data_IF_862029361146
#
_entry.id   IF_862029361146
#
_cell.length_a   1.000
_cell.length_b   1.000
_cell.length_c   1.000
_cell.angle_alpha   90.00
_cell.angle_beta   90.00
_cell.angle_gamma   90.00
#
_symmetry.space_group_name_H-M   'P 1'
#
loop_
_entity.id
_entity.type
_entity.pdbx_description
1 polymer ?
#
# COMPACT_ATOMS: atom_id res chain seq x y z
N UNK A 1 -26.94 -11.97 21.36
CA UNK A 1 -26.78 -12.57 22.54
C UNK A 1 -25.65 -13.32 22.86
N UNK A 2 -25.39 -13.41 23.99
CA UNK A 2 -24.01 -13.93 24.55
C UNK A 2 -24.30 -14.93 25.59
N UNK A 3 -23.45 -16.03 25.45
CA UNK A 3 -23.88 -17.16 26.01
C UNK A 3 -22.98 -17.20 27.36
N UNK A 4 -22.93 -17.90 28.43
CA UNK A 4 -22.06 -18.12 29.35
C UNK A 4 -22.90 -19.33 30.23
N UNK A 5 -21.99 -21.05 30.26
CA UNK A 5 -22.52 -21.63 30.41
C UNK A 5 -23.75 -22.27 29.96
N UNK A 6 -24.41 -22.39 29.06
CA UNK A 6 -25.70 -22.42 28.11
C UNK A 6 -26.76 -21.34 28.51
N UNK A 7 -26.41 -20.24 29.11
CA UNK A 7 -27.80 -19.40 30.06
C UNK A 7 -27.57 -17.89 28.84
N UNK A 8 -28.57 -18.00 28.33
CA UNK A 8 -28.56 -16.38 27.59
C UNK A 8 -28.91 -15.06 28.28
N UNK A 9 -27.86 -13.90 28.36
CA UNK A 9 -28.38 -12.53 29.02
C UNK A 9 -28.23 -11.77 27.87
N UNK A 10 -28.84 -10.76 28.59
CA UNK A 10 -28.95 -9.66 28.36
C UNK A 10 -27.55 -8.75 28.42
N UNK A 11 -26.21 -9.10 28.59
CA UNK A 11 -25.39 -8.29 28.66
C UNK A 11 -24.13 -9.00 27.30
N UNK A 12 -23.23 -8.33 27.34
CA UNK A 12 -21.82 -9.42 26.66
C UNK A 12 -21.41 -9.61 27.24
N UNK A 13 -20.88 -11.10 27.36
CA UNK A 13 -19.96 -11.72 27.93
C UNK A 13 -18.66 -12.03 27.19
N UNK A 14 -17.51 -11.91 27.83
CA UNK A 14 -16.06 -12.68 27.09
C UNK A 14 -15.65 -13.64 28.44
N UNK A 15 -15.32 -14.54 28.24
CA UNK A 15 -14.34 -15.07 29.30
C UNK A 15 -13.29 -15.51 28.35
N UNK A 16 -12.06 -15.58 29.10
CA UNK A 16 -10.66 -16.30 28.49
C UNK A 16 -9.86 -16.93 29.84
N UNK A 17 -10.02 -17.73 29.68
CA UNK A 17 -9.90 -19.08 31.01
C UNK A 17 -10.18 -18.79 32.13
N UNK A 18 -9.28 -17.95 33.56
CA UNK A 18 -9.87 -17.53 34.29
C UNK A 18 -10.37 -15.90 34.37
N UNK A 19 -10.58 -15.27 33.12
CA UNK A 19 -10.80 -13.77 33.42
C UNK A 19 -11.94 -13.38 32.43
N UNK A 20 -12.82 -13.05 32.95
CA UNK A 20 -14.03 -12.98 32.86
C UNK A 20 -14.13 -11.85 32.61
N UNK A 21 -14.74 -10.53 31.60
CA UNK A 21 -15.10 -9.93 31.64
C UNK A 21 -17.05 -9.65 31.10
N UNK A 22 -17.75 -8.23 31.72
CA UNK A 22 -19.33 -8.37 31.09
C UNK A 22 -19.17 -6.77 30.91
N UNK A 23 -19.89 -6.60 29.72
CA UNK A 23 -19.93 -5.18 28.97
C UNK A 23 -21.55 -4.59 29.00
N UNK A 24 -22.00 -3.44 29.32
CA UNK A 24 -23.02 -3.23 28.58
C UNK A 24 -23.07 -2.02 28.76
N UNK A 25 -23.94 -1.06 27.71
CA UNK A 25 -24.05 0.24 27.38
C UNK A 25 -24.77 1.21 28.49
N UNK A 26 -25.51 0.29 29.36
CA UNK A 26 -26.19 0.95 30.29
C UNK A 26 -25.44 0.62 32.01
N UNK A 27 -25.15 1.16 32.67
CA UNK A 27 -24.36 1.26 34.17
C UNK A 27 -25.69 0.29 35.14
N UNK A 28 -26.53 0.75 35.21
CA UNK A 28 -27.43 -0.06 36.09
C UNK A 28 -27.72 -1.38 35.44
N UNK A 29 -28.42 -1.61 34.01
CA UNK A 29 -28.24 -3.11 33.77
C UNK A 29 -26.64 -3.71 34.01
N UNK A 30 -26.50 -2.94 34.18
CA UNK A 30 -24.67 -4.14 34.60
C UNK A 30 -24.15 -3.85 35.77
N UNK A 31 -24.55 -3.23 36.74
CA UNK A 31 -24.36 -3.80 38.09
C UNK A 31 -25.81 -4.79 38.34
N UNK A 32 -27.06 -4.97 37.90
CA UNK A 32 -27.68 -6.14 38.24
C UNK A 32 -27.12 -6.81 37.70
N UNK A 33 -27.01 -7.08 36.43
CA UNK A 33 -26.74 -8.32 35.45
C UNK A 33 -25.53 -9.35 36.32
N UNK A 34 -24.24 -8.36 36.73
CA UNK A 34 -23.38 -8.44 36.53
C UNK A 34 -23.30 -8.88 38.46
N UNK A 35 -24.30 -8.86 39.04
CA UNK A 35 -24.56 -9.42 40.26
C UNK A 35 -25.41 -10.94 40.22
N UNK A 36 -26.28 -11.08 39.30
CA UNK A 36 -27.10 -11.87 39.08
C UNK A 36 -25.82 -13.29 38.14
N UNK A 37 -24.97 -12.59 37.74
CA UNK A 37 -24.18 -13.82 36.84
C UNK A 37 -23.25 -14.23 37.86
N UNK A 38 -22.35 -13.32 38.63
CA UNK A 38 -21.57 -13.85 39.94
C UNK A 38 -22.69 -14.97 40.66
N UNK A 39 -23.75 -14.92 41.57
CA UNK A 39 -24.76 -15.65 41.74
C UNK A 39 -24.59 -17.46 40.85
N UNK A 40 -25.09 -16.72 39.48
CA UNK A 40 -24.92 -18.14 38.69
C UNK A 40 -23.91 -18.98 38.89
N UNK A 41 -22.71 -17.94 38.97
CA UNK A 41 -21.34 -19.12 38.80
C UNK A 41 -21.41 -19.41 40.13
N UNK A 42 -21.11 -18.49 40.84
CA UNK A 42 -21.47 -19.30 42.88
C UNK A 42 -22.06 -20.81 42.91
N UNK A 43 -23.29 -20.70 42.08
CA UNK A 43 -24.30 -21.30 41.88
C UNK A 43 -23.90 -23.13 41.25
N UNK A 44 -22.93 -22.78 40.46
CA UNK A 44 -22.30 -23.68 39.78
C UNK A 44 -20.67 -24.28 40.21
N UNK A 45 -20.45 -23.90 41.37
CA UNK A 45 -19.72 -24.50 42.25
C UNK A 45 -18.25 -23.23 42.18
N UNK A 46 -18.34 -22.56 41.37
CA UNK A 46 -17.30 -21.71 41.36
C UNK A 46 -17.17 -20.56 42.82
N UNK A 47 -15.27 -20.66 42.89
CA UNK A 47 -15.14 -19.65 43.75
C UNK A 47 -14.29 -18.78 43.43
N UNK A 48 -15.18 -16.91 43.54
CA UNK A 48 -14.89 -15.86 42.81
C UNK A 48 -13.72 -15.53 43.80
N UNK A 49 -12.94 -14.59 43.31
CA UNK A 49 -11.50 -14.30 44.85
C UNK A 49 -12.43 -12.82 45.06
N UNK A 50 -12.80 -12.48 46.02
CA UNK A 50 -13.21 -10.78 46.32
C UNK A 50 -12.42 -9.42 46.03
N UNK A 51 -10.98 -10.14 46.49
CA UNK A 51 -10.27 -8.85 46.30
C UNK A 51 -9.64 -8.74 44.22
N UNK A 52 -10.31 -10.01 43.37
CA UNK A 52 -9.57 -9.46 42.52
C UNK A 52 -10.89 -9.02 41.38
N UNK A 53 -12.06 -9.76 41.86
CA UNK A 53 -13.38 -9.23 41.30
C UNK A 53 -13.57 -8.14 41.57
N UNK A 54 -14.10 -6.67 40.05
CA UNK A 54 -14.38 -5.50 39.94
C UNK A 54 -15.94 -6.13 39.95
N UNK A 55 -17.11 -5.48 41.14
CA UNK A 55 -18.30 -6.05 40.87
C UNK A 55 -18.95 -4.30 39.97
N UNK A 56 -18.46 -3.21 40.84
CA UNK A 56 -18.48 -2.20 40.43
C UNK A 56 -18.53 -1.83 39.27
N UNK A 57 -19.09 -1.61 38.18
CA UNK A 57 -19.36 -0.56 36.82
C UNK A 57 -18.20 0.50 36.88
N UNK A 58 -16.83 0.48 35.88
CA UNK A 58 -16.33 1.29 35.67
C UNK A 58 -15.87 1.22 34.16
N UNK A 59 -15.85 2.41 33.95
CA UNK A 59 -15.29 2.61 31.93
C UNK A 59 -13.71 2.59 31.96
N UNK A 60 -12.99 2.64 32.63
CA UNK A 60 -11.54 2.37 33.05
C UNK A 60 -11.21 0.90 33.79
N UNK A 61 -10.61 0.13 33.05
CA UNK A 61 -10.61 -1.31 33.75
C UNK A 61 -9.36 -1.88 33.01
N UNK A 62 -9.30 -2.88 34.06
CA UNK A 62 -7.99 -3.61 32.99
C UNK A 62 -8.37 -5.49 32.91
N UNK A 63 -7.88 -5.80 32.17
CA UNK A 63 -8.66 -6.91 31.35
C UNK A 63 -7.19 -7.49 30.66
N UNK A 64 -7.02 -8.41 30.65
CA UNK A 64 -5.99 -9.48 30.14
C UNK A 64 -4.66 -8.54 29.88
N UNK A 65 -4.30 -8.29 30.99
CA UNK A 65 -2.87 -7.46 31.24
C UNK A 65 -3.25 -6.21 30.77
N UNK A 66 -3.87 -5.44 29.86
CA UNK A 66 -4.35 -4.46 28.89
C UNK A 66 -4.63 -3.37 30.00
N UNK A 67 -4.88 -1.95 29.88
CA UNK A 67 -5.54 -0.75 30.74
C UNK A 67 -6.61 -0.67 29.30
N UNK A 68 -8.11 -0.55 29.85
CA UNK A 68 -9.06 0.22 28.93
C UNK A 68 -9.33 1.34 29.05
N UNK A 69 -9.66 2.04 28.48
CA UNK A 69 -10.96 3.22 28.67
C UNK A 69 -11.78 3.03 27.51
N UNK A 70 -13.33 3.00 27.74
CA UNK A 70 -14.16 3.31 27.19
C UNK A 70 -14.80 4.57 27.03
N UNK A 71 -14.35 5.08 27.55
CA UNK A 71 -14.66 6.92 26.94
C UNK A 71 -14.06 7.00 26.18
N UNK A 72 -12.80 6.70 25.77
CA UNK A 72 -11.98 7.38 24.19
C UNK A 72 -12.09 6.65 23.72
N UNK A 73 -12.64 4.78 23.51
CA UNK A 73 -12.00 3.32 23.11
C UNK A 73 -10.60 2.95 22.94
N UNK A 74 -9.64 2.90 23.67
CA UNK A 74 -8.76 3.27 23.79
C UNK A 74 -7.87 2.05 24.77
N UNK A 75 -6.90 1.45 24.14
CA UNK A 75 -5.82 0.58 25.45
C UNK A 75 -4.73 0.69 25.29
N UNK A 76 -3.82 0.42 26.41
CA UNK A 76 -2.95 1.07 26.32
C UNK A 76 -1.95 -0.19 27.44
N UNK A 77 -0.44 0.02 27.81
CA UNK A 77 -0.02 -0.56 28.61
C UNK A 77 0.24 0.09 29.94
N UNK A 78 -0.22 -0.40 30.76
CA UNK A 78 -0.54 -0.66 32.51
C UNK A 78 1.29 0.14 32.38
N UNK A 79 0.99 1.26 33.75
CA UNK A 79 2.03 1.77 33.60
C UNK A 79 3.22 0.74 34.61
N UNK A 80 3.15 -0.03 35.14
CA UNK A 80 3.91 -1.07 36.15
C UNK A 80 4.90 -1.71 35.09
N UNK A 81 3.60 -2.52 33.74
CA UNK A 81 4.70 -3.32 33.34
C UNK A 81 5.17 -2.38 32.42
N UNK A 82 5.03 -1.72 32.06
CA UNK A 82 6.13 -0.43 31.13
C UNK A 82 7.03 0.18 31.74
N UNK A 83 7.26 0.11 33.36
CA UNK A 83 8.51 0.37 34.05
C UNK A 83 9.19 -0.69 33.59
N UNK A 84 9.21 -2.16 34.20
CA UNK A 84 9.44 -3.16 34.00
C UNK A 84 10.37 -3.23 32.54
N UNK A 85 9.26 -3.18 31.21
CA UNK A 85 9.92 -3.74 29.96
C UNK A 85 10.92 -2.29 29.90
N UNK A 86 10.79 -1.32 30.48
CA UNK A 86 11.75 0.24 30.08
C UNK A 86 13.31 -0.50 30.84
N UNK A 87 13.13 -0.91 32.16
CA UNK A 87 13.87 -1.16 32.65
C UNK A 87 15.22 -2.14 31.58
N UNK A 88 14.19 -3.05 31.64
CA UNK A 88 15.16 -4.13 31.04
C UNK A 88 15.51 -3.94 29.74
N UNK A 89 15.11 -3.13 28.70
CA UNK A 89 15.15 -2.99 27.29
C UNK A 89 16.78 -2.20 27.39
N UNK A 90 16.56 -1.05 28.94
CA UNK A 90 17.99 -0.39 28.90
C UNK A 90 18.78 -1.32 29.89
N UNK A 91 18.66 -2.12 29.90
CA UNK A 91 19.85 -3.47 30.73
C UNK A 91 20.62 -4.01 29.15
N UNK A 92 19.40 -4.21 28.44
CA UNK A 92 20.34 -5.25 27.22
C UNK A 92 20.14 -4.06 26.05
N UNK A 93 20.20 -2.84 25.99
CA UNK A 93 20.98 -2.12 25.16
C UNK A 93 22.50 -1.21 25.77
N UNK A 94 22.84 -1.79 27.22
CA UNK A 94 24.27 -1.58 28.42
C UNK A 94 24.89 -3.17 27.71
N UNK A 95 24.39 -4.05 27.66
CA UNK A 95 24.58 -5.51 27.64
C UNK A 95 25.15 -5.28 25.78
N UNK A 96 24.21 -4.81 25.05
CA UNK A 96 24.45 -5.44 23.57
C UNK A 96 25.36 -3.77 23.11
N UNK A 97 25.94 -2.66 23.67
CA UNK A 97 26.86 -1.45 23.51
C UNK A 97 27.83 -2.33 23.80
N UNK A 98 27.86 -2.67 24.82
CA UNK A 98 29.23 -3.53 25.48
C UNK A 98 29.70 -5.37 25.01
N UNK A 99 28.64 -5.57 24.07
CA UNK A 99 28.74 -6.69 22.78
C UNK A 99 29.26 -8.14 24.10
N UNK A 100 28.76 -7.83 25.24
CA UNK A 100 28.50 -9.13 26.07
C UNK A 100 28.18 -10.16 25.58
N UNK A 101 28.10 -11.20 26.43
CA UNK A 101 27.76 -12.49 25.75
C UNK A 101 26.69 -13.30 26.39
N UNK A 102 25.34 -13.82 25.52
CA UNK A 102 24.23 -13.76 26.76
C UNK A 102 24.09 -14.93 25.73
N UNK A 103 22.99 -16.08 26.68
CA UNK A 103 22.54 -17.04 26.16
C UNK A 103 21.37 -17.09 25.65
N UNK A 104 21.40 -17.87 24.26
CA UNK A 104 20.16 -17.94 23.18
C UNK A 104 18.78 -17.63 24.35
N UNK A 105 18.55 -18.62 24.73
CA UNK A 105 17.53 -18.68 25.60
C UNK A 105 17.15 -17.02 26.52
N UNK A 106 18.23 -16.19 26.76
CA UNK A 106 17.97 -14.82 27.40
C UNK A 106 17.12 -14.13 26.21
N UNK A 107 17.53 -14.31 25.17
CA UNK A 107 17.27 -13.36 23.54
C UNK A 107 16.29 -14.02 23.11
N UNK A 108 15.24 -15.06 23.81
CA UNK A 108 14.42 -15.78 23.00
C UNK A 108 13.35 -15.06 23.69
N UNK A 109 13.83 -15.53 25.16
CA UNK A 109 12.46 -14.45 26.58
C UNK A 109 12.69 -12.99 26.23
N UNK A 110 13.23 -12.37 25.82
CA UNK A 110 13.12 -10.73 25.87
C UNK A 110 11.93 -10.69 24.59
N UNK A 111 12.51 -11.86 23.65
CA UNK A 111 10.96 -11.53 22.27
C UNK A 111 10.20 -12.39 23.14
N UNK A 112 10.08 -13.10 23.68
CA UNK A 112 8.43 -13.29 24.04
C UNK A 112 8.01 -12.34 25.23
N UNK A 113 8.58 -11.65 25.87
CA UNK A 113 7.95 -10.36 26.30
C UNK A 113 7.48 -9.43 25.39
N UNK A 114 8.44 -8.99 24.54
CA UNK A 114 7.93 -8.04 23.11
C UNK A 114 7.04 -8.25 22.66
N UNK A 115 6.05 -9.65 22.46
CA UNK A 115 5.29 -10.42 21.56
C UNK A 115 4.23 -9.62 22.45
N UNK A 116 3.85 -9.59 23.80
CA UNK A 116 3.07 -9.33 24.34
C UNK A 116 2.53 -7.93 23.96
N UNK A 117 3.03 -7.22 23.47
CA UNK A 117 3.28 -5.50 22.85
C UNK A 117 2.15 -5.64 22.07
N UNK A 118 2.43 -6.74 20.49
CA UNK A 118 1.97 -6.56 19.38
C UNK A 118 0.62 -6.28 19.19
N UNK A 119 -0.68 -6.39 20.19
CA UNK A 119 -1.50 -6.03 20.41
C UNK A 119 -1.76 -4.42 20.17
N UNK A 120 -1.16 -3.83 21.28
CA UNK A 120 -1.09 -2.02 21.54
C UNK A 120 -0.20 -1.42 20.18
N UNK A 121 1.28 -2.19 19.77
CA UNK A 121 1.98 -1.75 18.98
C UNK A 121 2.11 -2.69 18.07
N UNK A 122 1.43 -2.88 16.56
CA UNK A 122 1.15 -3.68 15.86
C UNK A 122 2.46 -3.65 14.72
N UNK A 123 2.97 -2.54 14.86
CA UNK A 123 4.43 -2.52 13.90
C UNK A 123 5.31 -3.02 14.90
N UNK A 124 5.40 -3.01 15.88
CA UNK A 124 6.30 -3.47 17.06
C UNK A 124 7.32 -4.86 15.97
N UNK A 125 6.90 -5.90 15.12
CA UNK A 125 7.42 -7.07 14.80
C UNK A 125 8.22 -6.65 13.72
N UNK A 126 7.84 -5.35 13.29
CA UNK A 126 8.98 -4.46 12.15
C UNK A 126 10.18 -4.48 13.40
N UNK A 127 10.51 -4.29 14.05
CA UNK A 127 11.73 -3.76 15.12
C UNK A 127 12.55 -5.14 15.49
N UNK A 128 11.73 -5.93 15.86
CA UNK A 128 11.78 -7.48 16.76
C UNK A 128 12.50 -8.73 15.43
N UNK A 129 12.30 -7.97 14.12
CA UNK A 129 12.36 -9.26 13.41
C UNK A 129 14.14 -8.77 13.18
N UNK A 130 15.11 -8.38 13.58
CA UNK A 130 16.19 -8.30 13.68
C UNK A 130 16.80 -9.28 15.02
N UNK A 131 15.82 -8.87 15.99
CA UNK A 131 16.40 -9.88 17.37
C UNK A 131 16.10 -11.40 16.98
N UNK A 132 15.22 -11.66 16.27
CA UNK A 132 14.08 -13.04 15.69
C UNK A 132 15.36 -13.52 15.02
N UNK A 133 16.09 -12.90 13.73
CA UNK A 133 17.02 -12.83 13.02
C UNK A 133 18.32 -13.86 13.98
N UNK A 134 18.65 -13.28 14.97
CA UNK A 134 19.56 -13.03 15.14
C UNK A 134 19.82 -14.62 16.38
N UNK A 135 18.82 -14.39 16.73
CA UNK A 135 18.42 -15.64 17.47
C UNK A 135 18.29 -16.95 17.15
N UNK A 136 17.88 -16.74 16.01
CA UNK A 136 17.46 -17.74 14.95
C UNK A 136 18.81 -18.12 14.32
N UNK A 137 19.26 -17.95 13.99
CA UNK A 137 21.09 -18.06 13.25
C UNK A 137 22.12 -18.78 14.22
N UNK A 138 22.23 -18.11 15.50
CA UNK A 138 22.32 -18.33 16.54
C UNK A 138 22.21 -19.88 17.23
N UNK A 139 20.82 -19.86 17.31
CA UNK A 139 20.32 -21.34 17.46
C UNK A 139 20.69 -22.46 16.51
N UNK A 140 20.26 -21.65 15.35
CA UNK A 140 21.11 -23.08 14.12
C UNK A 140 22.38 -23.34 14.13
N UNK A 141 23.48 -22.34 14.02
CA UNK A 141 24.55 -22.40 14.10
C UNK A 141 25.43 -23.48 15.49
N UNK A 142 24.18 -23.18 16.36
CA UNK A 142 24.93 -23.97 17.70
C UNK A 142 24.10 -24.69 18.25
N UNK A 143 23.48 -24.05 19.46
CA UNK A 143 22.18 -25.20 20.50
C UNK A 143 21.31 -24.05 20.64
N UNK A 144 20.31 -24.49 21.84
CA UNK A 144 19.59 -23.59 22.24
C UNK A 144 20.48 -23.14 23.66
N UNK A 145 21.20 -24.27 24.32
CA UNK A 145 21.87 -23.58 25.19
C UNK A 145 23.15 -23.21 24.55
N UNK A 146 23.82 -22.44 24.06
CA UNK A 146 24.79 -21.64 23.82
C UNK A 146 24.66 -20.57 23.73
N UNK A 147 25.99 -19.77 24.24
CA UNK A 147 26.16 -18.06 24.01
C UNK A 147 26.77 -17.59 22.91
N UNK A 148 26.27 -16.66 22.29
CA UNK A 148 26.33 -15.79 22.17
C UNK A 148 26.69 -14.12 21.87
N UNK A 149 27.70 -13.72 21.50
CA UNK A 149 28.15 -12.35 21.25
C UNK A 149 26.97 -11.46 20.68
N UNK A 150 26.54 -9.88 21.35
CA UNK A 150 25.32 -9.57 20.78
C UNK A 150 26.31 -8.46 20.19
N UNK A 151 25.63 -7.93 18.43
CA UNK A 151 26.09 -7.29 17.76
C UNK A 151 25.38 -5.87 17.69
N UNK A 152 26.19 -4.90 17.75
CA UNK A 152 26.24 -3.54 17.50
C UNK A 152 24.74 -3.11 16.84
N UNK A 153 24.76 -3.92 15.62
CA UNK A 153 23.84 -3.70 14.42
C UNK A 153 21.88 -3.75 15.08
N UNK A 154 21.97 -4.49 16.39
CA UNK A 154 20.27 -4.82 16.89
C UNK A 154 19.93 -3.50 17.47
N UNK A 155 21.21 -2.09 18.01
CA UNK A 155 21.01 -1.65 19.05
C UNK A 155 20.14 -0.58 18.38
N UNK A 156 19.76 -0.14 17.34
CA UNK A 156 18.71 1.00 16.63
C UNK A 156 17.17 0.33 16.85
N UNK A 157 17.14 -1.08 16.63
CA UNK A 157 16.21 -1.49 17.10
C UNK A 157 15.89 -1.61 18.41
N UNK A 158 16.58 -1.74 19.40
CA UNK A 158 15.80 -1.98 20.91
C UNK A 158 15.82 -0.26 21.13
N UNK A 159 16.16 0.70 20.89
CA UNK A 159 16.38 2.04 21.12
C UNK A 159 14.95 2.37 20.44
N UNK A 160 14.59 1.97 19.31
CA UNK A 160 13.20 1.87 18.75
C UNK A 160 11.85 1.36 19.52
N UNK A 161 12.41 0.07 19.85
CA UNK A 161 11.50 -0.73 21.01
C UNK A 161 11.32 0.16 22.20
N UNK A 162 12.64 1.13 23.09
CA UNK A 162 12.29 1.85 23.86
C UNK A 162 11.52 2.91 23.76
N UNK A 163 11.17 3.45 22.76
CA UNK A 163 11.05 4.73 22.51
C UNK A 163 9.27 4.52 22.26
N UNK A 164 8.98 3.62 21.43
CA UNK A 164 7.41 2.70 21.42
C UNK A 164 7.17 2.61 22.71
N UNK A 165 7.51 1.95 23.97
CA UNK A 165 7.25 1.73 25.60
C UNK A 165 7.16 3.00 25.92
N UNK A 166 7.79 3.86 25.71
CA UNK A 166 8.00 5.48 26.61
C UNK A 166 7.04 6.23 25.93
N UNK A 167 6.47 6.21 24.70
CA UNK A 167 5.72 7.24 23.96
C UNK A 167 4.32 6.47 24.69
N UNK A 168 3.91 5.03 24.75
CA UNK A 168 2.99 4.75 24.74
C UNK A 168 1.69 4.84 24.30
N UNK A 169 1.58 5.47 23.06
CA UNK A 169 0.59 6.06 22.15
C UNK A 169 -0.50 4.96 22.44
N UNK A 170 -2.00 5.24 23.03
CA UNK A 170 -2.87 4.07 22.57
C UNK A 170 -3.26 3.42 21.43
N UNK A 171 -3.68 2.63 21.73
CA UNK A 171 -4.31 1.67 20.66
C UNK A 171 -5.73 2.03 20.42
N UNK A 172 -6.13 2.63 19.51
CA UNK A 172 -7.73 3.43 19.08
C UNK A 172 -8.54 2.54 18.39
N UNK A 173 -9.89 1.66 19.14
CA UNK A 173 -10.48 0.67 18.84
C UNK A 173 -11.50 1.39 17.69
N UNK A 174 -11.74 2.52 17.52
CA UNK A 174 -12.74 3.25 16.73
C UNK A 174 -12.29 2.64 15.31
N UNK A 175 -13.30 2.19 14.56
CA UNK A 175 -13.27 1.52 12.64
C UNK A 175 -13.33 3.05 12.64
N UNK A 176 -12.24 3.11 11.63
CA UNK A 176 -12.15 4.45 10.66
C UNK A 176 -12.61 3.36 9.13
N UNK A 177 -13.53 4.24 8.61
CA UNK A 177 -14.57 4.27 7.62
C UNK A 177 -13.20 4.81 6.37
N UNK A 178 -12.49 3.76 5.40
CA UNK A 178 -11.85 4.25 4.36
C UNK A 178 -12.78 5.07 3.14
N UNK A 179 -12.51 6.44 3.17
CA UNK A 179 -13.11 6.92 1.76
C UNK A 179 -12.12 7.09 0.65
N UNK A 180 -11.28 6.37 0.75
CA UNK A 180 -9.79 6.35 -0.45
C UNK A 180 -9.47 4.89 -0.26
N UNK A 181 -9.39 4.25 -1.41
CA UNK A 181 -9.32 2.75 -1.57
C UNK A 181 -7.75 3.29 -2.89
N UNK A 182 -6.58 2.38 -2.75
CA UNK A 182 -5.08 2.03 -3.34
C UNK A 182 -5.40 0.72 -4.04
N UNK A 183 -5.79 0.85 -4.95
CA UNK A 183 -5.34 -1.05 -5.61
C UNK A 183 -3.74 -0.98 -6.17
N UNK A 184 -3.35 -1.90 -5.95
CA UNK A 184 -2.12 -1.96 -6.49
C UNK A 184 -2.27 -3.11 -7.00
N UNK A 185 -0.88 -3.34 -8.02
CA UNK A 185 -0.82 -4.73 -8.88
C UNK A 185 0.85 -4.92 -9.25
N UNK A 186 1.89 -5.85 -9.32
CA UNK A 186 3.20 -6.25 -9.54
C UNK A 186 3.49 -6.78 -10.83
N UNK A 187 3.50 -6.44 -11.92
CA UNK A 187 4.58 -7.45 -13.03
C UNK A 187 5.64 -7.62 -13.13
N UNK A 188 6.52 -8.63 -13.82
CA UNK A 188 7.76 -8.81 -13.84
C UNK A 188 8.69 -6.76 -14.68
N UNK A 189 7.60 -6.83 -15.41
CA UNK A 189 7.72 -5.64 -16.01
C UNK A 189 8.21 -4.35 -15.22
N UNK A 190 7.01 -3.90 -14.14
CA UNK A 190 6.44 -2.65 -13.39
C UNK A 190 5.59 -2.79 -12.48
N UNK A 191 5.01 -1.77 -12.12
CA UNK A 191 3.73 -1.51 -10.75
C UNK A 191 2.55 -1.01 -11.72
N UNK A 192 1.56 -0.88 -10.74
CA UNK A 192 0.58 -0.32 -11.06
C UNK A 192 -0.08 -0.07 -9.89
N UNK A 193 -0.07 1.29 -9.57
CA UNK A 193 -1.30 1.90 -8.80
C UNK A 193 -3.14 2.76 -9.16
N UNK A 194 -3.81 2.42 -8.85
CA UNK A 194 -5.02 2.69 -8.80
C UNK A 194 -5.86 3.51 -7.37
N UNK A 195 -5.57 4.38 -7.27
CA UNK A 195 -6.37 5.69 -6.34
C UNK A 195 -7.54 6.11 -6.39
N UNK A 196 -8.51 5.68 -5.96
CA UNK A 196 -10.21 6.14 -6.21
C UNK A 196 -10.44 6.77 -4.78
N UNK A 197 -10.74 8.01 -5.25
CA UNK A 197 -10.81 9.50 -4.22
C UNK A 197 -12.36 9.77 -4.90
N UNK A 198 -13.56 9.64 -3.93
CA UNK A 198 -14.79 10.17 -4.00
C UNK A 198 -15.55 9.60 -5.15
N UNK A 199 -15.39 9.95 -6.50
CA UNK A 199 -16.25 9.52 -7.91
C UNK A 199 -15.25 9.87 -8.80
N UNK A 200 -13.74 9.78 -8.52
CA UNK A 200 -12.60 10.27 -9.07
C UNK A 200 -11.69 9.00 -9.15
N UNK A 201 -10.89 8.51 -10.31
CA UNK A 201 -10.30 7.13 -10.47
C UNK A 201 -9.10 8.64 -10.63
N UNK A 202 -7.72 8.16 -10.34
CA UNK A 202 -6.11 8.26 -10.41
C UNK A 202 -5.32 7.30 -10.56
N UNK A 203 -5.03 6.99 -11.86
CA UNK A 203 -4.01 5.85 -11.72
C UNK A 203 -2.16 6.12 -12.42
N UNK A 204 -1.67 5.73 -12.18
CA UNK A 204 -0.07 6.01 -11.90
C UNK A 204 0.71 4.14 -12.26
N UNK A 205 1.25 4.43 -13.07
CA UNK A 205 2.12 3.31 -13.40
C UNK A 205 3.70 3.35 -14.09
N UNK A 206 4.55 2.66 -13.61
CA UNK A 206 5.97 2.82 -14.14
C UNK A 206 6.71 1.37 -13.95
N UNK A 207 7.80 1.44 -15.20
CA UNK A 207 8.62 0.39 -14.92
C UNK A 207 9.58 0.29 -14.28
N UNK A 208 9.85 -0.94 -13.39
CA UNK A 208 11.08 -1.24 -12.85
C UNK A 208 12.52 -0.60 -13.12
N UNK A 209 12.99 0.35 -12.31
CA UNK A 209 14.41 1.11 -12.80
C UNK A 209 15.45 -0.13 -12.36
N UNK A 210 16.36 0.08 -12.47
CA UNK A 210 17.61 -0.59 -12.82
C UNK A 210 18.08 -0.78 -11.21
N UNK A 211 17.55 -0.17 -10.08
CA UNK A 211 18.18 -0.39 -9.11
C UNK A 211 17.39 -1.17 -8.14
N UNK A 212 16.00 -1.66 -8.71
CA UNK A 212 15.49 -2.99 -7.64
C UNK A 212 15.55 -4.02 -8.23
N UNK A 213 16.40 -4.68 -6.99
CA UNK A 213 16.53 -5.85 -7.35
C UNK A 213 15.67 -6.98 -6.28
N UNK A 214 14.71 -6.53 -7.37
CA UNK A 214 13.18 -7.83 -7.00
C UNK A 214 12.79 -9.15 -6.99
N UNK A 215 13.26 -9.96 -6.72
CA UNK A 215 13.77 -11.43 -6.99
C UNK A 215 12.60 -12.27 -6.49
N UNK A 216 11.63 -11.81 -6.02
CA UNK A 216 10.32 -12.57 -6.18
C UNK A 216 8.84 -11.89 -6.25
N UNK A 217 7.62 -12.79 -6.65
CA UNK A 217 6.69 -11.39 -6.95
C UNK A 217 6.07 -10.82 -5.33
N UNK A 218 6.02 -11.48 -4.23
CA UNK A 218 5.57 -10.87 -3.21
C UNK A 218 6.96 -9.54 -2.86
N UNK A 219 8.10 -9.62 -3.39
CA UNK A 219 8.60 -8.38 -3.06
C UNK A 219 8.39 -7.35 -3.92
N UNK A 220 8.24 -7.49 -5.21
CA UNK A 220 7.24 -6.94 -6.55
C UNK A 220 6.33 -6.30 -5.76
N UNK A 221 5.43 -6.93 -5.36
CA UNK A 221 3.86 -6.88 -5.10
C UNK A 221 4.34 -5.57 -3.52
N UNK A 222 4.70 -5.92 -2.79
CA UNK A 222 5.05 -5.19 -1.89
C UNK A 222 5.82 -4.11 -2.14
N UNK A 223 6.64 -4.08 -3.38
CA UNK A 223 6.82 -2.33 -4.03
C UNK A 223 6.05 -1.95 -4.30
N UNK A 224 5.00 -2.47 -5.13
CA UNK A 224 4.39 -1.86 -6.31
C UNK A 224 3.10 -0.85 -4.93
N UNK A 225 3.16 -1.30 -3.85
CA UNK A 225 2.36 -0.65 -2.45
C UNK A 225 3.51 0.45 -2.37
N UNK A 226 4.76 0.35 -1.88
CA UNK A 226 5.06 1.67 -1.20
C UNK A 226 5.11 2.62 -2.94
N UNK A 227 5.68 2.01 -3.96
CA UNK A 227 5.44 3.38 -5.58
C UNK A 227 4.08 4.01 -5.93
N UNK A 228 3.34 3.19 -5.26
CA UNK A 228 1.81 3.67 -5.31
C UNK A 228 1.69 5.09 -4.53
N UNK A 229 2.13 4.22 -2.94
CA UNK A 229 1.54 5.42 -2.13
C UNK A 229 2.43 6.84 -2.22
N UNK A 230 3.91 6.39 -2.82
CA UNK A 230 4.86 7.62 -3.20
C UNK A 230 4.05 8.41 -4.19
N UNK A 231 3.78 7.90 -5.50
CA UNK A 231 3.48 8.63 -6.59
C UNK A 231 1.58 9.23 -6.12
N UNK A 232 0.96 8.55 -5.32
CA UNK A 232 -0.27 9.17 -4.74
C UNK A 232 -0.02 10.25 -3.32
N UNK A 233 1.38 10.18 -2.88
CA UNK A 233 1.59 11.05 -1.52
C UNK A 233 1.27 12.72 -1.74
N UNK A 234 1.33 13.43 -2.77
CA UNK A 234 0.38 14.75 -2.83
C UNK A 234 -0.65 14.81 -2.76
N UNK A 235 -1.48 13.83 -3.17
CA UNK A 235 -2.65 14.09 -3.21
C UNK A 235 -2.98 13.55 -2.02
N UNK A 236 -2.78 12.01 -1.20
CA UNK A 236 -3.19 11.67 -0.16
C UNK A 236 -2.79 13.48 0.84
N UNK A 237 -1.91 14.07 0.89
CA UNK A 237 -2.03 14.87 1.62
C UNK A 237 -2.53 16.48 1.97
N UNK A 238 -3.35 16.27 0.39
CA UNK A 238 -4.02 17.63 -0.12
C UNK A 238 -5.36 17.29 -0.19
N UNK A 239 -6.00 16.17 0.30
CA UNK A 239 -7.42 15.44 0.53
C UNK A 239 -7.25 15.18 2.31
N UNK A 240 -6.01 15.36 2.92
CA UNK A 240 -6.16 14.95 4.02
C UNK A 240 -7.02 13.51 4.77
N UNK A 241 -6.36 12.29 3.79
CA UNK A 241 -7.13 11.64 4.30
C UNK A 241 -6.23 10.50 5.75
N UNK A 242 -7.49 10.18 6.74
CA UNK A 242 -6.80 10.07 7.79
C UNK A 242 -6.66 7.69 7.56
N UNK A 243 -7.77 7.87 6.73
CA UNK A 243 -7.42 6.37 6.91
C UNK A 243 -8.00 5.81 5.30
N UNK A 244 -6.74 5.03 4.86
CA UNK A 244 -6.50 4.55 2.92
C UNK A 244 -6.63 2.98 3.35
N UNK A 245 -7.50 2.47 2.40
CA UNK A 245 -8.16 1.04 2.25
C UNK A 245 -6.94 0.65 1.39
N UNK A 246 -5.89 -0.07 1.14
CA UNK A 246 -5.37 -0.80 0.47
C UNK A 246 -5.80 -1.98 0.06
N UNK A 247 -6.04 -2.35 -1.42
CA UNK A 247 -6.32 -3.47 -2.05
C UNK A 247 -5.47 -4.11 -2.90
N UNK A 248 -5.05 -5.55 -2.68
CA UNK A 248 -4.52 -5.99 -3.58
C UNK A 248 -4.62 -7.62 -3.33
N UNK A 249 -4.18 -8.26 -4.42
CA UNK A 249 -4.69 -9.91 -4.65
C UNK A 249 -3.33 -10.68 -4.48
N UNK A 250 -2.28 -9.62 -3.33
CA UNK A 250 -1.67 -10.70 -3.07
C UNK A 250 -1.66 -11.17 -1.24
N UNK A 251 -2.36 -12.44 -0.85
CA UNK A 251 -2.78 -12.36 0.42
C UNK A 251 -0.92 -12.17 1.40
N UNK A 252 0.13 -12.43 0.73
CA UNK A 252 1.19 -12.12 1.62
C UNK A 252 1.33 -10.48 1.91
N UNK A 253 1.32 -10.12 0.99
CA UNK A 253 1.41 -8.66 1.44
C UNK A 253 0.07 -7.82 1.99
N UNK A 254 -1.09 -7.93 1.52
CA UNK A 254 -2.05 -7.86 2.26
C UNK A 254 -1.60 -8.25 4.42
N UNK A 255 -1.38 -9.12 4.18
CA UNK A 255 -1.02 -9.96 5.72
C UNK A 255 0.04 -9.60 6.25
N UNK A 256 1.30 -9.02 5.48
CA UNK A 256 2.43 -8.36 5.83
C UNK A 256 1.77 -6.94 6.31
N UNK A 257 1.35 -6.25 5.71
CA UNK A 257 0.57 -4.61 6.29
C UNK A 257 -0.31 -4.70 7.09
N UNK A 258 -1.26 -5.90 7.08
CA UNK A 258 -2.46 -5.30 8.57
C UNK A 258 -1.79 -5.72 9.30
N UNK A 259 -0.63 -6.56 9.63
CA UNK A 259 -0.33 -6.66 11.00
C UNK A 259 1.10 -6.35 11.12
N UNK A 260 1.74 -5.36 10.04
CA UNK A 260 3.07 -5.19 9.80
C UNK A 260 4.14 -6.15 10.39
N UNK A 261 3.75 -7.59 10.11
CA UNK A 261 4.57 -8.70 10.43
C UNK A 261 5.27 -9.44 9.15
N UNK A 262 6.38 -8.63 8.49
CA UNK A 262 7.16 -8.75 7.24
C UNK A 262 8.17 -10.20 7.59
N UNK A 263 7.79 -11.08 6.67
CA UNK A 263 8.81 -11.94 6.18
C UNK A 263 10.47 -11.29 6.42
N UNK A 264 11.34 -11.72 6.63
CA UNK A 264 12.73 -11.31 6.66
C UNK A 264 13.05 -10.36 4.93
N UNK A 265 12.92 -11.20 3.96
CA UNK A 265 12.95 -10.71 2.80
C UNK A 265 11.98 -8.84 2.34
N UNK A 266 10.97 -9.00 2.97
CA UNK A 266 10.02 -8.01 2.97
C UNK A 266 10.29 -6.77 4.15
N UNK A 267 11.08 -7.11 5.10
CA UNK A 267 11.23 -6.06 6.20
C UNK A 267 11.26 -4.79 5.85
N UNK A 268 12.10 -4.40 5.21
CA UNK A 268 13.08 -3.65 4.53
C UNK A 268 12.20 -2.56 4.07
N UNK A 269 11.12 -2.95 2.74
CA UNK A 269 10.63 -2.29 2.05
C UNK A 269 8.70 -1.57 3.35
N UNK A 270 8.52 -2.85 3.99
CA UNK A 270 7.59 -2.94 4.75
C UNK A 270 7.81 -1.40 6.02
N UNK A 271 9.20 -1.28 6.92
CA UNK A 271 9.40 -0.54 7.26
C UNK A 271 9.51 0.81 6.49
N UNK A 272 9.79 1.13 5.39
CA UNK A 272 9.70 2.27 4.61
C UNK A 272 8.22 2.81 4.17
N UNK A 273 7.11 1.64 4.12
CA UNK A 273 5.90 2.44 3.83
C UNK A 273 5.14 2.38 5.07
N UNK A 274 5.73 1.72 6.00
CA UNK A 274 5.03 2.41 7.71
C UNK A 274 5.52 3.82 8.00
N UNK A 275 6.82 4.27 7.95
CA UNK A 275 7.30 5.38 7.91
C UNK A 275 6.49 6.15 6.90
N UNK A 276 6.43 5.91 5.88
CA UNK A 276 5.68 7.24 4.77
C UNK A 276 4.36 6.98 4.99
N UNK A 277 3.93 6.11 5.87
CA UNK A 277 2.27 5.76 6.14
C UNK A 277 2.04 6.95 7.22
N UNK A 278 3.41 7.29 8.55
CA UNK A 278 3.22 7.84 9.69
C UNK A 278 3.50 9.47 9.32
N UNK A 279 4.63 9.64 8.04
CA UNK A 279 4.65 11.07 7.59
C UNK A 279 3.48 11.76 6.45
N UNK A 280 2.60 10.77 5.83
CA UNK A 280 1.62 11.18 6.03
C UNK A 280 0.20 11.10 6.56
N UNK A 281 0.41 10.68 7.94
CA UNK A 281 -0.50 10.86 9.17
C UNK A 281 -1.44 9.85 8.53
N UNK A 282 -1.51 8.94 7.15
CA UNK A 282 -2.31 8.22 7.36
C UNK A 282 -2.53 6.77 7.48
N UNK A 283 -3.68 6.25 8.44
CA UNK A 283 -4.05 5.14 8.90
C UNK A 283 -4.24 4.15 7.50
N UNK A 284 -3.29 2.93 7.75
CA UNK A 284 -3.50 1.67 6.05
C UNK A 284 -4.59 1.06 7.16
N UNK A 285 -5.07 0.61 5.96
CA UNK A 285 -6.62 -0.92 6.38
C UNK A 285 -5.99 -1.18 5.17
N UNK A 286 -6.14 -2.93 5.19
CA UNK A 286 -5.85 -3.42 4.16
C UNK A 286 -7.16 -4.64 3.80
N UNK A 287 -7.06 -4.89 2.44
CA UNK A 287 -8.01 -6.35 2.28
C UNK A 287 -7.54 -6.63 0.72
N UNK A 288 -8.08 -8.43 0.90
CA UNK A 288 -7.18 -8.88 -0.20
C UNK A 288 -8.28 -8.99 -0.87
N UNK A 289 -7.80 -9.05 -2.45
CA UNK A 289 -8.89 -8.89 -3.65
C UNK A 289 -8.84 -10.65 -4.34
N UNK A 290 -9.70 -10.69 -5.14
CA UNK A 290 -9.54 -11.85 -6.19
C UNK A 290 -8.64 -10.56 -7.19
N UNK A 291 -8.17 -11.77 -8.07
CA UNK A 291 -7.32 -11.39 -8.67
C UNK A 291 -8.27 -10.90 -10.25
N UNK A 292 -9.01 -11.45 -10.38
CA UNK A 292 -10.42 -11.02 -11.34
C UNK A 292 -10.95 -9.60 -10.82
N UNK A 293 -10.67 -8.76 -10.28
CA UNK A 293 -11.45 -7.46 -9.89
C UNK A 293 -9.92 -6.78 -9.99
N UNK A 294 -9.09 -7.12 -9.89
CA UNK A 294 -7.87 -6.26 -9.99
C UNK A 294 -7.57 -5.69 -11.49
N UNK A 295 -8.14 -6.25 -12.31
CA UNK A 295 -8.01 -5.97 -13.97
C UNK A 295 -7.32 -4.81 -14.13
N UNK A 296 -7.84 -3.17 -13.24
CA UNK A 296 -7.09 -2.60 -13.86
C UNK A 296 -5.68 -2.21 -13.62
N UNK A 297 -5.65 -2.46 -12.27
CA UNK A 297 -3.86 -2.24 -11.77
C UNK A 297 -2.95 -3.58 -12.02
N UNK A 298 -3.56 -4.42 -12.82
CA UNK A 298 -2.43 -5.20 -13.31
C UNK A 298 -2.79 -5.11 -14.85
N UNK A 299 -3.09 -4.48 -15.29
CA UNK A 299 -3.26 -3.32 -17.08
C UNK A 299 -2.18 -2.42 -16.88
N UNK A 300 -2.02 -2.05 -15.43
CA UNK A 300 -1.34 -1.27 -15.19
C UNK A 300 0.25 -1.39 -14.79
N UNK A 301 0.40 -2.80 -14.23
CA UNK A 301 1.82 -3.50 -14.06
C UNK A 301 2.00 -3.42 -14.90
N UNK A 302 1.47 -4.25 -16.23
CA UNK A 302 1.89 -5.27 -17.50
C UNK A 302 1.52 -3.75 -18.52
N UNK A 303 1.71 -2.80 -18.30
CA UNK A 303 1.51 -1.86 -19.36
C UNK A 303 2.55 -1.89 -20.70
N UNK A 304 2.17 -1.77 -21.85
CA UNK A 304 3.15 -1.72 -23.14
C UNK A 304 4.06 0.08 -23.47
N UNK A 305 4.57 0.33 -22.23
CA UNK A 305 5.00 1.26 -21.87
C UNK A 305 6.00 1.90 -23.28
N UNK A 306 6.51 1.34 -23.93
CA UNK A 306 7.01 1.63 -25.01
C UNK A 306 6.08 1.62 -26.68
N UNK A 307 4.87 1.74 -25.67
CA UNK A 307 3.69 2.06 -27.42
C UNK A 307 3.58 0.93 -28.39
N UNK A 308 3.74 -0.24 -27.88
CA UNK A 308 3.71 -1.42 -29.23
C UNK A 308 2.44 -1.60 -29.34
N UNK A 309 1.31 -0.95 -29.71
CA UNK A 309 -0.39 -0.51 -29.77
C UNK A 309 -0.10 0.84 -31.00
N UNK A 310 -1.64 1.00 -31.94
CA UNK A 310 -1.54 2.62 -32.68
C UNK A 310 -3.03 1.51 -32.25
N UNK A 311 -3.62 3.04 -32.48
CA UNK A 311 -5.07 3.47 -32.58
C UNK A 311 -5.46 3.06 -33.90
N UNK A 312 -6.68 2.55 -33.86
CA UNK A 312 -7.64 1.62 -35.51
C UNK A 312 -8.31 2.65 -36.36
N UNK A 313 -7.76 2.13 -37.41
CA UNK A 313 -8.22 3.40 -38.35
C UNK A 313 -9.62 4.11 -38.26
N UNK A 314 -10.73 3.21 -37.92
CA UNK A 314 -12.01 3.46 -37.70
C UNK A 314 -12.29 4.58 -36.52
N UNK A 315 -11.67 4.36 -35.44
CA UNK A 315 -11.48 5.65 -34.04
C UNK A 315 -10.57 6.46 -34.77
N UNK A 316 -9.56 6.63 -35.59
CA UNK A 316 -8.97 7.73 -36.33
C UNK A 316 -9.46 8.59 -37.27
N UNK A 317 -10.42 8.09 -37.99
CA UNK A 317 -10.99 8.69 -39.07
C UNK A 317 -11.84 9.25 -38.11
N UNK A 318 -12.74 8.98 -37.47
CA UNK A 318 -13.87 9.69 -36.48
C UNK A 318 -13.11 10.85 -35.32
N UNK A 319 -11.80 10.59 -35.54
CA UNK A 319 -11.16 11.85 -34.41
C UNK A 319 -11.08 13.30 -35.51
N UNK A 320 -10.13 12.35 -36.85
CA UNK A 320 -9.95 13.55 -37.65
C UNK A 320 -11.43 14.39 -38.10
N UNK A 321 -12.60 13.68 -38.35
CA UNK A 321 -13.57 14.08 -38.56
C UNK A 321 -14.14 15.20 -38.17
N UNK A 322 -13.87 15.13 -36.27
CA UNK A 322 -14.53 15.45 -35.36
C UNK A 322 -13.52 16.92 -35.03
N UNK A 323 -12.48 16.71 -35.02
CA UNK A 323 -11.65 17.68 -34.75
C UNK A 323 -11.19 18.36 -35.94
N UNK A 324 -11.49 17.94 -36.88
CA UNK A 324 -10.98 18.58 -37.68
C UNK A 324 -9.17 18.92 -38.47
N UNK A 325 -9.12 18.21 -38.00
CA UNK A 325 -7.33 18.18 -37.96
C UNK A 325 -6.77 17.10 -38.97
N UNK A 326 -6.51 17.38 -39.92
CA UNK A 326 -5.75 15.84 -40.66
C UNK A 326 -3.79 16.10 -40.54
N UNK A 327 -3.63 14.97 -39.80
CA UNK A 327 -1.99 14.37 -39.94
C UNK A 327 -1.64 14.79 -41.22
N UNK A 328 -0.39 15.33 -40.76
CA UNK A 328 0.85 15.09 -41.99
C UNK A 328 1.80 14.26 -41.71
N UNK A 329 2.01 13.74 -40.56
CA UNK A 329 2.80 12.81 -40.52
C UNK A 329 2.53 12.04 -39.02
N UNK A 330 3.22 10.78 -38.86
CA UNK A 330 3.14 10.03 -37.63
C UNK A 330 3.82 9.70 -37.06
N UNK A 331 4.47 10.60 -35.77
CA UNK A 331 5.94 10.97 -35.18
C UNK A 331 6.14 9.54 -34.35
N UNK A 332 5.53 8.44 -33.92
CA UNK A 332 5.46 7.57 -32.88
C UNK A 332 5.52 6.27 -33.56
N UNK A 333 5.35 5.71 -34.82
CA UNK A 333 5.13 4.52 -35.62
C UNK A 333 5.94 3.79 -35.88
N UNK A 334 5.32 2.49 -36.44
CA UNK A 334 6.28 1.65 -36.73
C UNK A 334 5.92 1.47 -38.70
N UNK A 335 6.79 0.71 -39.28
CA UNK A 335 6.10 0.48 -40.32
C UNK A 335 4.55 -0.12 -40.73
N UNK A 336 4.61 -0.65 -39.74
CA UNK A 336 3.37 -2.14 -39.82
C UNK A 336 2.21 -1.27 -39.14
N UNK A 337 2.67 -0.15 -38.34
CA UNK A 337 1.40 0.21 -37.45
C UNK A 337 1.26 2.09 -37.27
N UNK A 338 2.02 2.55 -38.82
CA UNK A 338 1.66 3.71 -39.09
C UNK A 338 0.09 4.08 -39.34
N UNK A 339 -0.35 4.97 -39.25
CA UNK A 339 -1.24 5.77 -39.20
C UNK A 339 -1.15 6.95 -40.35
N UNK A 340 -0.61 7.39 -41.04
CA UNK A 340 -0.03 8.68 -41.81
C UNK A 340 0.82 7.94 -42.71
N UNK A 341 0.87 8.35 -44.02
CA UNK A 341 1.95 7.92 -44.91
C UNK A 341 3.09 8.30 -44.83
N UNK A 342 3.56 9.55 -44.51
CA UNK A 342 4.55 9.96 -43.82
C UNK A 342 4.71 9.31 -42.27
N UNK A 343 6.26 8.73 -41.68
CA UNK A 343 6.19 8.89 -40.43
C UNK A 343 7.34 8.46 -40.18
N UNK A 344 7.76 8.85 -38.65
CA UNK A 344 9.09 8.82 -38.16
C UNK A 344 9.41 7.65 -36.85
N UNK A 345 10.26 6.39 -37.55
CA UNK A 345 10.14 4.98 -36.49
C UNK A 345 11.43 5.00 -35.67
N UNK A 346 11.08 4.69 -34.48
CA UNK A 346 11.94 4.36 -33.19
C UNK A 346 13.49 3.09 -34.21
N UNK A 347 12.74 2.16 -34.46
CA UNK A 347 13.55 1.30 -35.30
C UNK A 347 14.09 1.85 -36.60
N UNK A 348 15.33 1.05 -37.07
CA UNK A 348 15.91 1.55 -38.22
C UNK A 348 15.02 0.86 -39.58
N UNK A 349 14.45 2.27 -40.19
CA UNK A 349 13.83 1.99 -41.20
C UNK A 349 13.99 3.17 -42.61
N UNK A 350 14.44 2.48 -43.09
CA UNK A 350 14.99 3.20 -44.74
C UNK A 350 13.28 4.05 -45.38
N UNK A 351 12.55 3.69 -44.96
CA UNK A 351 11.05 4.40 -45.42
C UNK A 351 10.81 5.49 -44.37
N UNK A 352 11.38 5.36 -43.55
CA UNK A 352 10.55 5.99 -42.29
C UNK A 352 11.45 7.56 -42.46
N UNK A 353 11.16 8.82 -42.15
CA UNK A 353 10.89 10.17 -42.47
C UNK A 353 12.62 10.56 -41.50
N UNK A 354 12.29 9.84 -39.95
CA UNK A 354 13.52 10.35 -39.18
C UNK A 354 13.52 9.29 -38.16
N UNK A 355 14.34 8.81 -37.52
CA UNK A 355 14.25 7.46 -36.83
C UNK A 355 14.10 7.89 -34.85
N UNK A 356 13.96 8.92 -34.96
CA UNK A 356 14.14 9.93 -33.87
C UNK A 356 12.78 10.88 -33.70
N UNK A 357 11.70 10.68 -33.94
CA UNK A 357 10.81 12.09 -33.62
C UNK A 357 11.13 13.24 -32.92
N UNK A 358 11.60 13.15 -31.55
CA UNK A 358 12.05 14.22 -30.83
C UNK A 358 13.31 15.07 -31.60
N UNK A 359 14.11 14.85 -32.38
CA UNK A 359 15.35 15.09 -32.81
C UNK A 359 15.26 16.04 -34.08
N UNK A 360 14.01 16.72 -34.30
CA UNK A 360 14.57 17.55 -34.98
C UNK A 360 13.08 18.31 -34.85
N UNK A 361 12.71 20.13 -35.36
CA UNK A 361 12.06 20.54 -35.05
C UNK A 361 10.55 20.32 -35.80
N UNK A 362 9.35 20.20 -34.82
CA UNK A 362 8.37 20.23 -35.79
C UNK A 362 7.33 21.37 -36.78
N UNK A 363 7.89 22.51 -36.92
CA UNK A 363 7.53 23.86 -37.09
C UNK A 363 7.08 23.01 -38.51
N UNK A 364 5.88 23.62 -39.07
CA UNK A 364 5.01 23.34 -40.42
C UNK A 364 4.47 22.13 -40.41
N UNK A 365 4.67 21.35 -39.30
CA UNK A 365 3.71 20.00 -39.09
C UNK A 365 2.56 19.77 -38.93
N UNK A 366 1.47 19.22 -39.25
CA UNK A 366 0.46 18.90 -37.83
C UNK A 366 0.15 18.00 -37.61
N UNK A 367 1.38 17.21 -36.79
CA UNK A 367 1.96 15.59 -36.56
C UNK A 367 0.38 14.88 -35.54
N UNK A 368 0.21 13.27 -35.94
CA UNK A 368 -0.56 12.90 -35.22
C UNK A 368 0.61 12.31 -33.86
N UNK A 369 -0.07 11.97 -32.71
CA UNK A 369 1.27 12.26 -31.71
C UNK A 369 0.35 11.28 -30.81
N UNK A 370 0.80 9.63 -31.20
CA UNK A 370 0.90 9.42 -30.61
C UNK A 370 1.58 7.95 -29.61
N UNK A 371 2.42 8.37 -28.38
CA UNK A 371 3.53 8.25 -28.22
C UNK A 371 3.45 7.24 -27.08
N UNK A 372 4.73 6.21 -27.05
CA UNK A 372 5.08 5.66 -25.79
C UNK A 372 4.46 6.66 -24.24
N UNK A 373 4.04 6.24 -23.25
CA UNK A 373 3.27 7.08 -22.45
C UNK A 373 4.23 7.66 -21.54
N UNK A 374 5.70 6.98 -21.00
CA UNK A 374 6.72 7.42 -20.75
C UNK A 374 7.11 8.81 -21.14
N UNK A 375 6.99 9.26 -22.79
CA UNK A 375 7.44 9.97 -23.70
C UNK A 375 6.80 10.80 -23.27
N UNK A 376 5.40 11.17 -22.68
CA UNK A 376 4.37 12.24 -22.85
C UNK A 376 4.68 13.48 -22.22
N UNK A 377 5.22 13.39 -21.27
CA UNK A 377 6.00 15.05 -20.68
C UNK A 377 6.69 15.45 -21.43
N UNK A 378 8.03 15.02 -22.14
CA UNK A 378 8.93 15.55 -22.86
C UNK A 378 8.10 15.75 -24.40
N UNK A 379 7.13 14.90 -24.97
CA UNK A 379 6.04 15.31 -26.26
C UNK A 379 5.65 16.84 -25.97
N UNK A 380 4.83 16.46 -24.47
CA UNK A 380 3.95 17.96 -24.00
C UNK A 380 5.24 19.32 -24.30
N UNK A 381 5.98 19.05 -23.90
CA UNK A 381 7.10 20.28 -23.57
C UNK A 381 7.10 20.23 -25.20
N UNK A 382 7.61 19.62 -26.05
CA UNK A 382 8.28 19.75 -27.51
C UNK A 382 6.92 20.29 -28.22
N UNK A 383 5.53 19.98 -27.74
CA UNK A 383 4.67 20.91 -28.36
C UNK A 383 4.63 22.18 -28.33
N UNK A 384 5.06 22.51 -27.21
CA UNK A 384 4.88 24.18 -26.19
C UNK A 384 5.81 24.52 -27.16
N UNK A 385 7.09 23.86 -27.36
CA UNK A 385 8.30 25.01 -27.27
C UNK A 385 8.39 24.62 -28.95
N UNK A 386 8.04 24.18 -29.81
CA UNK A 386 8.08 23.87 -31.46
C UNK A 386 6.71 24.81 -31.51
N UNK A 387 5.55 25.57 -31.03
CA UNK A 387 4.81 26.18 -31.47
C UNK A 387 3.66 25.51 -32.36
N UNK A 388 3.38 24.38 -32.25
CA UNK A 388 2.78 23.89 -33.22
C UNK A 388 0.94 23.49 -32.87
N UNK A 389 0.63 22.96 -33.70
CA UNK A 389 -0.47 22.39 -33.86
C UNK A 389 -0.77 21.20 -33.93
N UNK A 390 -1.41 20.21 -33.27
CA UNK A 390 -0.99 18.57 -33.29
C UNK A 390 -2.76 18.15 -32.76
N UNK A 391 -2.59 16.40 -33.49
CA UNK A 391 -3.57 15.80 -33.25
C UNK A 391 -3.13 14.54 -32.32
N UNK A 392 -3.27 14.82 -30.70
CA UNK A 392 -2.55 14.40 -29.70
C UNK A 392 -3.45 13.13 -29.18
N UNK A 393 -2.97 11.93 -29.27
CA UNK A 393 -4.00 10.66 -28.37
C UNK A 393 -3.17 10.07 -27.52
N UNK A 394 -3.89 10.21 -26.48
CA UNK A 394 -3.40 9.31 -25.32
C UNK A 394 -4.89 8.81 -24.20
N UNK A 395 -4.20 7.57 -23.33
CA UNK A 395 -5.38 7.53 -22.30
C UNK A 395 -6.29 8.30 -21.97
N UNK A 396 -7.46 8.92 -21.28
CA UNK A 396 -7.90 10.05 -20.78
C UNK A 396 -7.38 10.30 -19.59
N UNK A 397 -6.84 9.37 -18.25
CA UNK A 397 -6.36 9.06 -16.92
C UNK A 397 -4.73 9.91 -17.38
N UNK A 398 -4.34 10.06 -18.44
CA UNK A 398 -3.31 10.62 -18.48
C UNK A 398 -3.25 12.73 -18.53
N UNK A 399 -4.56 13.05 -19.20
CA UNK A 399 -4.70 14.27 -19.11
C UNK A 399 -4.49 14.88 -17.12
N UNK A 400 -5.09 13.90 -16.47
CA UNK A 400 -4.90 14.34 -15.15
C UNK A 400 -3.94 14.04 -14.62
N UNK A 401 -3.48 13.00 -15.33
CA UNK A 401 -1.62 12.91 -14.48
C UNK A 401 -0.72 14.24 -14.86
N UNK A 402 -0.68 14.15 -16.06
CA UNK A 402 0.43 15.66 -16.86
C UNK A 402 -0.79 17.23 -17.28
N UNK A 403 -2.35 17.33 -16.28
CA UNK A 403 -2.28 18.82 -16.06
C UNK A 403 -1.87 19.91 -16.68
N UNK A 404 -0.48 19.77 -15.97
CA UNK A 404 0.36 20.80 -16.08
C UNK A 404 1.20 21.16 -16.82
N UNK A 405 1.43 20.42 -18.05
CA UNK A 405 2.20 20.49 -19.06
C UNK A 405 1.38 20.41 -20.43
N UNK A 406 -0.23 20.12 -20.11
CA UNK A 406 -0.80 19.68 -21.49
C UNK A 406 -1.01 21.29 -21.96
N UNK A 407 -0.63 21.49 -23.32
CA UNK A 407 -1.29 22.62 -24.24
C UNK A 407 -2.43 23.14 -24.16
N UNK A 408 -2.70 24.04 -24.70
CA UNK A 408 -3.68 24.67 -24.69
C UNK A 408 -5.10 23.92 -25.45
N UNK A 409 -6.08 23.21 -24.87
CA UNK A 409 -6.50 21.81 -25.98
C UNK A 409 -7.70 23.32 -26.84
N UNK A 410 -7.65 22.81 -27.93
CA UNK A 410 -8.52 23.67 -28.48
C UNK A 410 -10.49 22.68 -28.98
N UNK A 411 -10.03 21.60 -28.62
CA UNK A 411 -11.07 20.40 -29.35
C UNK A 411 -10.62 18.87 -28.73
N UNK A 412 -11.57 18.52 -28.42
CA UNK A 412 -11.60 16.77 -27.63
C UNK A 412 -12.61 16.38 -28.03
N UNK A 413 -12.34 14.90 -28.40
CA UNK A 413 -13.60 13.72 -28.86
C UNK A 413 -12.86 12.56 -27.30
N UNK A 414 -13.75 12.03 -26.82
CA UNK A 414 -13.59 10.19 -26.27
C UNK A 414 -13.81 9.76 -27.51
N UNK A 415 -12.71 8.60 -27.86
CA UNK A 415 -13.00 7.88 -29.12
C UNK A 415 -13.53 6.27 -27.87
N UNK A 416 -13.86 6.23 -26.64
CA UNK A 416 -14.19 5.16 -25.92
C UNK A 416 -13.08 4.45 -25.49
N UNK A 417 -13.40 2.89 -25.27
CA UNK A 417 -12.86 2.06 -24.15
C UNK A 417 -11.23 1.43 -25.23
N UNK A 418 -9.97 1.27 -24.51
CA UNK A 418 -8.54 1.10 -25.46
C UNK A 418 -9.11 -0.11 -25.95
N UNK A 419 -9.41 -0.98 -25.39
CA UNK A 419 -9.61 -1.91 -25.85
C UNK A 419 -10.39 -2.01 -27.30
N UNK A 420 -11.13 -1.39 -27.52
CA UNK A 420 -12.45 -1.60 -29.12
C UNK A 420 -11.38 -0.27 -29.71
N UNK A 421 -10.74 0.37 -29.75
CA UNK A 421 -9.63 2.05 -30.22
C UNK A 421 -8.45 1.42 -30.15
N UNK A 422 -7.63 0.73 -29.82
CA UNK A 422 -6.45 0.52 -30.31
C UNK A 422 -5.95 -1.49 -30.36
N UNK A 423 -5.14 -1.24 -31.31
CA UNK A 423 -5.06 -2.39 -32.11
C UNK A 423 -3.50 -3.07 -31.63
N UNK A 424 -3.33 -3.81 -30.72
CA UNK A 424 -2.16 -4.42 -30.08
C UNK A 424 -0.64 -4.80 -31.34
N UNK A 425 0.36 -4.41 -31.12
CA UNK A 425 1.27 -4.71 -31.79
C UNK A 425 2.19 -6.26 -31.56
N UNK A 426 2.88 -6.33 -32.46
CA UNK A 426 3.90 -7.95 -32.50
C UNK A 426 3.79 -8.71 -31.39
N UNK A 427 5.11 -7.24 -30.78
CA UNK A 427 6.40 -7.45 -29.67
C UNK A 427 4.68 -7.68 -28.19
N UNK A 428 3.86 -6.59 -28.12
CA UNK A 428 2.73 -6.63 -26.87
C UNK A 428 1.83 -8.22 -27.22
N UNK A 429 1.67 -9.10 -28.25
CA UNK A 429 1.56 -9.95 -27.74
C UNK A 429 2.18 -10.88 -27.51
N UNK A 430 3.68 -10.96 -27.98
CA UNK A 430 4.44 -11.90 -27.75
C UNK A 430 4.91 -11.88 -26.02
N UNK A 431 4.40 -10.71 -25.28
CA UNK A 431 5.44 -10.38 -24.21
C UNK A 431 4.14 -10.26 -23.25
N UNK A 432 2.92 -10.43 -23.47
CA UNK A 432 1.51 -10.58 -23.00
C UNK A 432 1.59 -9.48 -22.47
N UNK A 433 2.08 -8.22 -22.92
CA UNK A 433 1.59 -6.75 -22.32
C UNK A 433 0.24 -6.43 -22.23
N UNK A 434 -0.19 -5.44 -21.77
CA UNK A 434 -1.75 -4.86 -21.59
C UNK A 434 -2.06 -3.59 -22.35
N UNK A 435 -3.04 -3.23 -23.07
CA UNK A 435 -3.42 -2.14 -23.34
C UNK A 435 -3.32 -1.13 -21.97
N UNK A 436 -3.18 0.39 -22.07
CA UNK A 436 -3.41 1.02 -21.15
C UNK A 436 -4.87 1.02 -21.07
N UNK A 437 -5.22 0.87 -19.85
CA UNK A 437 -6.51 0.83 -19.19
C UNK A 437 -7.27 2.39 -19.02
N UNK A 438 -8.89 2.09 -19.40
CA UNK A 438 -9.78 3.14 -19.32
C UNK A 438 -10.21 3.74 -21.12
N UNK A 439 -10.90 5.17 -21.28
CA UNK A 439 -10.99 5.32 -22.42
C UNK A 439 -9.34 6.29 -23.07
N UNK A 440 -9.80 6.22 -24.73
CA UNK A 440 -8.35 6.93 -25.55
C UNK A 440 -9.14 8.19 -25.91
N UNK A 441 -8.60 9.10 -25.30
CA UNK A 441 -9.08 10.68 -25.93
C UNK A 441 -8.45 11.14 -26.92
N UNK A 442 -8.75 11.41 -27.68
CA UNK A 442 -7.98 12.73 -29.15
C UNK A 442 -8.44 14.14 -28.92
N UNK A 443 -7.37 14.92 -28.84
CA UNK A 443 -7.13 16.13 -28.64
C UNK A 443 -6.48 16.90 -30.05
N UNK A 444 -7.45 17.87 -30.01
CA UNK A 444 -6.43 19.22 -31.04
C UNK A 444 -6.06 20.29 -29.67
N UNK A 445 -4.85 20.04 -30.00
CA UNK A 445 -4.15 20.98 -29.16
C UNK A 445 -2.40 21.97 -29.65
N UNK A 446 -2.77 23.18 -29.13
CA UNK A 446 -2.25 24.04 -29.99
C UNK A 446 -1.20 24.93 -29.05
N UNK A 447 -0.03 25.40 -29.03
CA UNK A 447 0.68 25.60 -28.46
C UNK A 447 0.45 27.39 -27.97
#
# INVERSE_FOLDING_TARGET
>A
MYGLGGRRWTVKIQAYIDDIIILNSNRVSLAKKTLEIVQFLKNLGWRLSPTKCRLIPSKKFQYLGWSWNTNTMEVTLPQQQRRLLKTKLRDWIEITKQQQIVGVKQVASLIGELNFLRFQFKQISLYMNVLNTFKSKAAVKGSWNCQVQLNKRILPNLYKLLELIKLNKPMELTVRTPFVILTTDASEIGWGGLLQINNGELMDADEWNGNWHLKSSNQREIAAVLMSLRAFSPILQQTNVDCLLLQTDNSTTEFCLWNWRPAKALVHIARIIFQLSENLNVSLVTEHIKGIHNNKADALSRMAHHGDYSISFPALNQAISVLQLVPTIDLFASRTMKRCQRYCSPQQDRRAVRRNAMSFSWTGERPLIHCPIEMIPRVLNKINRDQIEALLILPQWCIYKFKQLLPKITSQIDLGPSQLVLEPGPKMKVLELKLPPGNIIALRVTS
#
